data_IF_748350296414
#
_entry.id   IF_748350296414
#
_cell.length_a   1.000
_cell.length_b   1.000
_cell.length_c   1.000
_cell.angle_alpha   90.00
_cell.angle_beta   90.00
_cell.angle_gamma   90.00
#
_symmetry.space_group_name_H-M   'P 1'
#
loop_
_entity.id
_entity.type
_entity.pdbx_description
1 polymer ?
#
# COMPACT_ATOMS: atom_id res chain seq x y z
N UNK A 1 -13.68 17.36 -20.38
CA UNK A 1 -12.81 16.39 -19.39
C UNK A 1 -12.05 17.70 -17.85
N UNK A 2 -12.82 17.24 -16.99
CA UNK A 2 -12.16 17.86 -15.76
C UNK A 2 -12.22 16.95 -14.94
N UNK A 3 -10.74 17.09 -14.30
CA UNK A 3 -10.57 16.14 -13.25
C UNK A 3 -10.43 17.21 -11.98
N UNK A 4 -11.07 16.38 -11.37
CA UNK A 4 -11.07 17.10 -9.49
C UNK A 4 -10.17 15.75 -8.41
N UNK A 5 -9.15 16.03 -7.66
CA UNK A 5 -8.59 15.86 -6.67
C UNK A 5 -9.28 16.32 -5.80
N UNK A 6 -9.76 15.21 -4.47
CA UNK A 6 -10.18 15.10 -3.36
C UNK A 6 -9.15 14.64 -2.69
N UNK A 7 -8.96 15.32 -1.42
CA UNK A 7 -8.42 14.29 0.29
C UNK A 7 -9.59 14.53 0.62
N UNK A 8 -9.74 12.98 1.36
CA UNK A 8 -11.17 12.64 2.55
C UNK A 8 -10.72 11.98 3.16
N UNK A 9 -11.23 12.43 4.26
CA UNK A 9 -11.47 12.06 5.51
C UNK A 9 -11.97 10.67 5.74
N UNK A 10 -11.30 9.45 6.50
CA UNK A 10 -11.62 8.43 6.73
C UNK A 10 -12.73 8.46 7.29
N UNK A 11 -13.33 8.98 8.25
CA UNK A 11 -14.83 9.50 8.94
C UNK A 11 -15.80 9.41 8.02
N UNK A 12 -15.81 9.90 6.49
CA UNK A 12 -16.81 10.54 5.67
C UNK A 12 -16.46 9.35 4.65
N UNK A 13 -15.48 8.84 4.52
CA UNK A 13 -14.98 7.98 3.18
C UNK A 13 -15.88 6.66 2.47
N UNK A 14 -16.88 5.49 3.64
CA UNK A 14 -17.89 5.11 2.95
C UNK A 14 -18.88 5.85 2.95
N UNK A 15 -19.10 6.76 3.24
CA UNK A 15 -20.52 7.76 2.89
C UNK A 15 -20.28 8.07 1.55
N UNK A 16 -19.14 9.01 1.25
CA UNK A 16 -18.99 9.47 0.19
C UNK A 16 -18.67 8.70 -0.92
N UNK A 17 -18.28 7.41 -0.69
CA UNK A 17 -18.21 6.23 -1.93
C UNK A 17 -19.76 5.61 -2.34
N UNK A 18 -20.17 5.56 -1.11
CA UNK A 18 -21.75 5.11 -1.63
C UNK A 18 -22.40 6.51 -1.95
N UNK A 19 -22.66 7.70 -2.53
CA UNK A 19 -23.08 8.79 -3.35
C UNK A 19 -21.91 8.73 -4.06
N UNK A 20 -20.94 7.96 -4.53
CA UNK A 20 -20.45 7.60 -5.73
C UNK A 20 -21.12 6.96 -6.50
N UNK A 21 -21.19 5.82 -6.23
CA UNK A 21 -21.95 4.59 -6.37
C UNK A 21 -23.75 4.73 -7.04
N UNK A 22 -24.19 6.21 -7.10
CA UNK A 22 -25.48 6.14 -7.70
C UNK A 22 -25.18 7.02 -8.51
N UNK A 23 -23.76 7.70 -9.05
CA UNK A 23 -23.58 8.05 -10.46
C UNK A 23 -23.40 7.41 -11.73
N UNK A 24 -23.84 7.69 -12.45
CA UNK A 24 -23.38 7.16 -13.62
C UNK A 24 -22.46 6.39 -14.22
N UNK A 25 -21.68 5.66 -14.25
CA UNK A 25 -20.42 4.76 -14.23
C UNK A 25 -19.97 4.84 -15.44
N UNK A 26 -21.15 5.26 -16.97
CA UNK A 26 -20.49 5.76 -18.14
C UNK A 26 -20.34 7.29 -17.51
N UNK A 27 -20.44 7.91 -17.21
CA UNK A 27 -20.12 9.48 -16.72
C UNK A 27 -18.90 10.05 -15.83
N UNK A 28 -18.64 8.83 -14.69
CA UNK A 28 -17.67 9.63 -13.76
C UNK A 28 -16.93 7.96 -13.73
N UNK A 29 -15.63 8.42 -13.43
CA UNK A 29 -14.27 7.64 -13.47
C UNK A 29 -14.26 8.09 -12.23
N UNK A 30 -13.76 6.96 -11.30
CA UNK A 30 -12.92 7.06 -9.73
C UNK A 30 -11.39 6.47 -9.77
N UNK A 31 -10.60 7.15 -9.51
CA UNK A 31 -9.19 6.45 -9.54
C UNK A 31 -8.68 7.31 -8.08
N UNK A 32 -8.19 5.00 -6.81
CA UNK A 32 -7.98 5.22 -6.27
C UNK A 32 -6.16 5.63 -6.31
N UNK A 33 -5.83 6.11 -5.65
CA UNK A 33 -4.46 6.50 -5.31
C UNK A 33 -3.80 5.54 -4.05
N UNK A 34 -3.76 4.25 -4.71
CA UNK A 34 -3.03 3.57 -3.58
C UNK A 34 -1.96 3.98 -3.03
N UNK A 35 -1.39 4.45 -2.24
CA UNK A 35 -0.30 5.06 -1.89
C UNK A 35 0.35 3.48 -1.41
N UNK A 36 0.84 2.27 -1.56
CA UNK A 36 1.78 1.13 -1.81
C UNK A 36 2.68 2.24 -1.45
N UNK A 37 3.78 1.73 -0.03
CA UNK A 37 5.18 2.32 -0.04
C UNK A 37 6.00 1.51 -1.00
N UNK A 38 6.18 2.36 -1.99
CA UNK A 38 7.00 2.21 -3.19
C UNK A 38 8.52 2.07 -2.76
N UNK A 39 8.98 1.12 -2.55
CA UNK A 39 10.27 0.81 -2.19
C UNK A 39 11.11 1.01 -3.81
N UNK A 40 11.84 1.64 -3.94
CA UNK A 40 12.52 1.72 -5.27
C UNK A 40 12.95 0.07 -5.41
N UNK A 41 13.53 -0.14 -6.95
CA UNK A 41 14.30 -0.83 -7.35
C UNK A 41 15.17 -1.52 -6.51
N UNK A 42 15.89 -0.41 -6.44
CA UNK A 42 17.26 -0.28 -5.71
C UNK A 42 17.30 -0.59 -4.29
N UNK A 43 16.28 -0.18 -3.75
CA UNK A 43 15.68 -0.45 -2.23
C UNK A 43 15.89 -1.70 -1.89
N UNK A 44 14.91 -2.49 -2.86
CA UNK A 44 14.38 -4.16 -2.95
C UNK A 44 15.34 -4.75 -3.03
N UNK A 45 16.37 -4.77 -4.32
CA UNK A 45 17.65 -5.06 -4.64
C UNK A 45 18.68 -5.25 -3.23
N UNK A 46 18.33 -4.08 -2.66
CA UNK A 46 19.67 -4.45 -1.59
C UNK A 46 19.07 -5.11 -0.32
N UNK A 47 17.68 -4.86 0.04
CA UNK A 47 16.93 -5.51 0.66
C UNK A 47 16.98 -7.13 0.72
N UNK A 48 17.00 -7.24 -0.18
CA UNK A 48 17.00 -9.21 -1.13
C UNK A 48 18.76 -9.63 -0.82
N UNK A 49 19.38 -8.66 -1.23
CA UNK A 49 21.03 -9.21 -0.92
C UNK A 49 21.53 -8.92 0.12
N UNK A 50 20.86 -8.52 1.31
CA UNK A 50 20.99 -8.42 2.72
C UNK A 50 20.74 -9.43 3.48
N UNK A 51 19.30 -9.81 3.04
CA UNK A 51 18.54 -10.94 3.49
C UNK A 51 19.44 -12.42 3.00
N UNK A 52 20.08 -12.34 1.38
CA UNK A 52 20.63 -13.44 1.22
C UNK A 52 21.64 -13.81 1.84
N UNK A 53 22.49 -12.93 2.07
CA UNK A 53 23.89 -12.84 2.79
C UNK A 53 23.93 -13.58 4.44
N UNK A 54 22.70 -12.99 5.16
CA UNK A 54 22.09 -13.41 6.51
C UNK A 54 21.78 -14.62 6.64
N UNK A 55 21.85 -15.24 5.46
CA UNK A 55 21.56 -16.80 5.40
C UNK A 55 22.61 -17.61 5.68
N UNK A 56 23.77 -17.27 4.93
CA UNK A 56 24.78 -17.91 5.62
C UNK A 56 25.44 -17.79 6.72
N UNK A 57 25.00 -16.44 7.33
CA UNK A 57 24.78 -15.99 8.77
C UNK A 57 24.50 -16.81 10.04
N UNK A 58 23.59 -17.34 9.74
CA UNK A 58 22.16 -17.89 10.79
C UNK A 58 21.10 -16.55 11.23
N UNK A 59 21.69 -15.57 10.57
CA UNK A 59 21.18 -14.42 11.07
C UNK A 59 19.37 -13.92 11.12
N UNK A 60 18.95 -15.18 11.00
CA UNK A 60 17.53 -15.10 10.92
C UNK A 60 16.44 -14.60 12.16
N UNK A 61 15.59 -14.28 12.19
CA UNK A 61 14.50 -14.18 13.02
C UNK A 61 13.56 -15.39 12.97
N UNK A 62 12.79 -16.05 14.50
CA UNK A 62 11.79 -16.56 14.36
C UNK A 62 10.55 -16.09 13.29
N UNK A 63 9.82 -17.28 12.60
CA UNK A 63 8.98 -16.94 12.14
C UNK A 63 7.80 -16.00 12.91
N UNK A 64 7.30 -16.03 14.14
CA UNK A 64 6.29 -15.57 14.69
C UNK A 64 6.76 -13.89 15.05
N UNK A 65 7.84 -13.28 15.24
CA UNK A 65 8.61 -12.22 15.03
C UNK A 65 8.63 -11.86 13.48
N UNK A 66 8.66 -12.43 13.12
CA UNK A 66 8.35 -11.61 11.26
C UNK A 66 7.26 -11.65 11.04
N UNK A 67 6.31 -12.41 11.49
CA UNK A 67 4.77 -11.56 10.83
C UNK A 67 4.69 -10.83 12.04
N UNK A 68 5.07 -10.39 13.18
CA UNK A 68 4.56 -9.42 13.97
C UNK A 68 5.03 -8.33 13.48
N UNK A 69 6.04 -8.49 12.98
CA UNK A 69 7.16 -7.18 12.26
C UNK A 69 6.56 -6.59 11.01
N UNK A 70 5.84 -7.43 10.15
CA UNK A 70 4.73 -7.03 9.11
C UNK A 70 3.56 -6.34 9.33
N UNK A 71 3.19 -6.38 10.98
CA UNK A 71 1.56 -6.39 11.15
C UNK A 71 1.80 -5.20 11.63
N UNK A 72 3.06 -4.42 12.31
CA UNK A 72 3.23 -3.06 12.94
C UNK A 72 3.94 -2.39 12.14
N UNK A 73 3.95 -2.59 10.96
CA UNK A 73 4.68 -1.51 9.83
C UNK A 73 3.83 -1.02 8.82
#
# INVERSE_FOLDING_TARGET
>A
MHTIQLNIDDSIFDKFMGLLEILPKDKVEVTIQREYPSISFEEAKQKVQKAINSISENKGIPLNQAIDKVFQS
#
